data_IF_714466004401
#
_entry.id   IF_714466004401
#
_cell.length_a   1.000
_cell.length_b   1.000
_cell.length_c   1.000
_cell.angle_alpha   90.00
_cell.angle_beta   90.00
_cell.angle_gamma   90.00
#
_symmetry.space_group_name_H-M   'P 1'
#
loop_
_entity.id
_entity.type
_entity.pdbx_description
1 polymer ?
#
# COMPACT_ATOMS: atom_id res chain seq x y z
N UNK A 1 -2.79 19.92 -11.22
CA UNK A 1 -3.16 19.27 -10.09
C UNK A 1 -4.08 18.26 -10.77
N UNK A 2 -5.35 18.03 -11.37
CA UNK A 2 -6.43 16.80 -11.56
C UNK A 2 -5.58 15.86 -12.50
N UNK A 3 -4.84 16.29 -13.96
CA UNK A 3 -4.53 15.21 -14.51
C UNK A 3 -3.24 14.22 -14.45
N UNK A 4 -2.51 14.99 -13.55
CA UNK A 4 -1.23 14.27 -12.71
C UNK A 4 -1.83 13.30 -11.57
N UNK A 5 -2.82 13.89 -11.13
CA UNK A 5 -3.64 13.04 -9.86
C UNK A 5 -4.60 11.59 -10.33
N UNK A 6 -5.19 11.74 -11.71
CA UNK A 6 -5.69 10.71 -12.63
C UNK A 6 -4.65 9.55 -12.81
N UNK A 7 -3.35 10.37 -13.42
CA UNK A 7 -2.68 9.24 -13.92
C UNK A 7 -2.14 8.81 -12.93
N UNK A 8 -1.63 9.63 -11.52
CA UNK A 8 -1.09 9.09 -10.26
C UNK A 8 -2.21 7.89 -9.60
N UNK A 9 -3.03 8.12 -9.46
CA UNK A 9 -4.22 6.68 -9.33
C UNK A 9 -4.07 5.72 -9.86
N UNK A 10 -4.20 5.61 -11.24
CA UNK A 10 -3.79 4.55 -12.14
C UNK A 10 -2.44 4.00 -11.77
N UNK A 11 -1.50 4.66 -11.88
CA UNK A 11 -0.42 4.20 -11.92
C UNK A 11 -0.09 3.70 -10.20
N UNK A 12 -0.19 4.02 -9.46
CA UNK A 12 -0.50 3.59 -8.16
C UNK A 12 -1.14 2.33 -7.97
N UNK A 13 -2.33 2.44 -8.63
CA UNK A 13 -3.07 1.19 -8.30
C UNK A 13 -2.79 -0.32 -8.86
N UNK A 14 -1.82 0.03 -10.52
CA UNK A 14 -1.19 -0.57 -11.42
C UNK A 14 0.16 -1.45 -10.54
N UNK A 15 1.20 -0.29 -9.37
CA UNK A 15 1.88 -0.48 -9.37
C UNK A 15 1.65 -1.67 -7.72
N UNK A 16 0.25 -1.21 -6.64
CA UNK A 16 -0.05 -2.05 -6.19
C UNK A 16 -0.29 -3.49 -6.17
N UNK A 17 -0.94 -4.17 -7.37
CA UNK A 17 -1.12 -5.15 -7.48
C UNK A 17 0.33 -5.22 -8.09
N UNK A 18 1.02 -5.01 -9.14
CA UNK A 18 2.02 -5.42 -9.66
C UNK A 18 3.57 -6.02 -8.12
N UNK A 19 3.41 -5.12 -7.38
CA UNK A 19 4.17 -5.00 -5.76
C UNK A 19 3.64 -6.39 -5.29
N UNK A 20 2.34 -6.48 -4.99
CA UNK A 20 1.51 -7.85 -4.46
C UNK A 20 2.15 -8.96 -5.32
N UNK A 21 2.15 -9.06 -6.37
CA UNK A 21 1.99 -10.40 -7.33
C UNK A 21 4.13 -10.43 -7.01
N UNK A 22 4.91 -9.79 -7.37
CA UNK A 22 6.20 -10.57 -7.27
C UNK A 22 6.40 -10.49 -5.42
N UNK A 23 5.83 -10.36 -4.78
CA UNK A 23 5.57 -11.02 -3.15
C UNK A 23 5.01 -12.07 -3.16
N UNK A 24 4.12 -12.28 -3.70
CA UNK A 24 3.20 -13.80 -3.84
C UNK A 24 4.23 -14.91 -4.41
N UNK A 25 4.81 -14.33 -5.65
CA UNK A 25 5.17 -15.67 -6.38
C UNK A 25 6.97 -15.67 -5.37
N UNK A 26 7.66 -14.56 -5.15
CA UNK A 26 9.08 -15.34 -3.99
C UNK A 26 8.38 -15.60 -3.29
N UNK A 27 7.76 -15.79 -2.33
CA UNK A 27 7.14 -16.18 -1.25
C UNK A 27 6.35 -17.82 -1.06
N UNK A 28 6.10 -18.05 -2.64
CA UNK A 28 5.67 -19.36 -2.96
C UNK A 28 4.18 -19.93 -2.15
N UNK A 29 4.19 -21.03 -2.65
CA UNK A 29 2.73 -21.30 -2.17
C UNK A 29 2.52 -21.57 -0.52
N UNK A 30 1.42 -20.93 0.07
CA UNK A 30 1.41 -20.83 1.30
C UNK A 30 2.46 -20.50 2.01
N UNK A 31 2.80 -19.21 1.44
CA UNK A 31 4.46 -18.87 1.80
C UNK A 31 5.67 -20.11 2.61
N UNK A 32 5.20 -20.90 1.79
CA UNK A 32 6.29 -21.76 2.15
C UNK A 32 7.90 -21.43 1.76
N UNK A 33 8.51 -20.27 1.08
CA UNK A 33 9.66 -20.01 0.82
C UNK A 33 9.59 -18.39 1.32
N UNK A 34 9.31 -18.03 2.31
CA UNK A 34 10.20 -16.94 3.18
C UNK A 34 11.01 -16.40 2.63
N UNK A 35 12.41 -17.26 3.13
CA UNK A 35 14.22 -16.90 2.96
C UNK A 35 13.97 -16.68 1.82
N UNK A 36 13.36 -16.94 0.99
CA UNK A 36 13.57 -16.62 -1.03
C UNK A 36 12.91 -15.47 -1.06
N UNK A 37 12.14 -15.12 -0.61
CA UNK A 37 11.18 -13.43 -0.34
C UNK A 37 12.34 -12.89 0.25
N UNK A 38 12.81 -12.67 1.18
CA UNK A 38 13.53 -11.65 1.93
C UNK A 38 15.02 -11.84 0.92
N UNK A 39 15.37 -12.98 0.80
CA UNK A 39 16.79 -12.99 0.17
C UNK A 39 17.04 -12.43 -1.09
N UNK A 40 16.00 -12.14 -1.74
CA UNK A 40 15.93 -11.63 -3.31
C UNK A 40 15.12 -10.06 -3.46
N UNK A 41 14.38 -9.82 -2.53
CA UNK A 41 13.05 -8.60 -2.14
C UNK A 41 13.95 -7.73 -1.71
N UNK A 42 14.84 -8.40 -0.82
CA UNK A 42 15.58 -6.90 0.55
C UNK A 42 15.67 -5.86 -0.39
N UNK A 43 16.65 -5.78 -1.57
CA UNK A 43 17.14 -4.62 -2.05
C UNK A 43 15.95 -4.02 -2.52
N UNK A 44 14.94 -4.91 -3.23
CA UNK A 44 13.59 -3.46 -3.57
C UNK A 44 12.42 -3.27 -2.39
N UNK A 45 12.64 -3.40 -1.45
CA UNK A 45 11.90 -3.16 -0.62
C UNK A 45 11.89 -1.40 0.03
N UNK A 46 13.23 -1.57 -0.03
CA UNK A 46 12.67 0.42 0.58
C UNK A 46 12.62 0.55 -0.49
N UNK A 47 13.51 0.77 -2.10
CA UNK A 47 12.59 1.60 -3.20
C UNK A 47 11.67 1.53 -3.53
N UNK A 48 10.65 0.23 -3.22
CA UNK A 48 9.43 0.19 -3.45
C UNK A 48 8.18 0.35 -2.60
N UNK A 49 8.68 0.47 -1.07
CA UNK A 49 7.61 1.07 -0.16
C UNK A 49 7.80 2.71 -0.22
N UNK A 50 9.24 3.42 -0.70
CA UNK A 50 9.50 4.61 -1.20
C UNK A 50 8.56 5.02 -1.97
N UNK A 51 8.25 4.55 -2.92
CA UNK A 51 7.33 4.49 -4.50
C UNK A 51 6.00 4.80 -4.24
N UNK A 52 5.61 3.64 -3.10
CA UNK A 52 4.42 3.36 -2.29
C UNK A 52 3.95 4.29 -1.76
N UNK A 53 4.32 5.16 -1.05
CA UNK A 53 4.16 5.97 -0.08
C UNK A 53 4.28 7.36 -0.80
N UNK A 54 4.99 7.91 -1.67
CA UNK A 54 4.91 8.58 -2.54
C UNK A 54 3.65 9.10 -3.17
N UNK A 55 3.57 7.94 -3.83
CA UNK A 55 2.19 7.33 -4.73
C UNK A 55 0.54 7.63 -3.89
N UNK A 56 1.26 6.78 -2.99
CA UNK A 56 -0.06 7.03 -1.92
C UNK A 56 -0.73 8.57 -1.52
N UNK A 57 0.54 9.05 -1.03
CA UNK A 57 0.45 10.38 -0.70
C UNK A 57 -0.28 11.69 -1.70
N UNK A 58 0.39 11.72 -3.09
CA UNK A 58 0.03 12.55 -3.93
C UNK A 58 -1.30 12.02 -3.94
N UNK A 59 -2.06 10.83 -4.04
CA UNK A 59 -3.07 10.19 -4.38
C UNK A 59 -4.05 10.44 -3.19
N UNK A 60 -3.45 10.80 -1.84
CA UNK A 60 -4.57 10.96 -1.08
C UNK A 60 -4.95 12.29 -0.79
N UNK A 61 -3.71 13.44 -0.73
CA UNK A 61 -3.95 14.65 -0.86
C UNK A 61 -4.94 15.25 -2.36
N UNK A 62 -4.62 14.37 -3.31
CA UNK A 62 -5.18 14.60 -4.50
C UNK A 62 -7.19 13.84 -4.46
N UNK A 63 -7.06 13.05 -3.74
CA UNK A 63 -8.42 12.66 -3.29
C UNK A 63 -9.24 13.42 -2.32
N UNK A 64 -8.94 13.97 -1.24
CA UNK A 64 -8.98 14.74 -0.41
C UNK A 64 -9.22 16.34 -1.01
N UNK A 65 -8.70 16.98 -2.26
CA UNK A 65 -9.09 18.22 -2.96
C UNK A 65 -10.31 18.04 -3.52
N UNK A 66 -10.73 16.98 -3.51
CA UNK A 66 -11.99 16.69 -4.36
C UNK A 66 -13.08 16.69 -3.12
N UNK A 67 -13.19 17.19 -2.07
CA UNK A 67 -13.41 16.83 -0.57
C UNK A 67 -14.09 18.13 -0.20
N UNK A 68 -14.71 18.83 0.43
CA UNK A 68 -15.05 20.53 1.24
C UNK A 68 -14.92 19.46 2.79
N UNK A 69 -13.31 19.65 3.04
CA UNK A 69 -13.66 19.47 4.82
C UNK A 69 -13.28 20.21 5.58
N UNK A 70 -13.76 21.51 5.23
CA UNK A 70 -14.01 22.97 5.83
C UNK A 70 -15.39 22.34 6.41
N UNK A 71 -16.02 21.90 5.82
CA UNK A 71 -17.39 21.10 6.33
C UNK A 71 -17.56 19.64 6.82
N UNK A 72 -16.47 18.93 7.57
CA UNK A 72 -16.51 17.81 8.04
C UNK A 72 -17.97 16.86 8.02
N UNK A 73 -18.84 17.64 8.65
CA UNK A 73 -19.99 17.47 8.90
C UNK A 73 -20.88 16.66 7.52
N UNK A 74 -20.61 17.37 6.24
CA UNK A 74 -20.71 17.21 4.81
C UNK A 74 -20.15 16.12 4.21
N UNK A 75 -19.07 16.15 4.58
CA UNK A 75 -18.09 14.99 4.61
C UNK A 75 -18.39 13.70 4.83
N UNK A 76 -18.32 13.53 5.96
CA UNK A 76 -19.16 12.08 6.76
C UNK A 76 -20.38 11.96 6.16
N UNK A 77 -21.39 13.03 5.58
CA UNK A 77 -22.60 12.86 5.21
C UNK A 77 -22.72 11.72 3.98
N UNK A 78 -21.52 12.43 3.10
CA UNK A 78 -20.90 12.19 1.71
C UNK A 78 -20.91 11.04 1.80
N UNK A 79 -19.58 10.38 2.73
CA UNK A 79 -19.29 9.06 3.06
C UNK A 79 -20.50 7.87 3.36
N UNK A 80 -21.74 8.43 4.00
CA UNK A 80 -22.49 7.36 4.59
C UNK A 80 -23.41 7.13 3.32
N UNK A 81 -23.49 8.15 2.36
CA UNK A 81 -24.37 8.45 1.47
C UNK A 81 -23.30 7.51 0.18
N UNK A 82 -22.05 7.05 0.35
CA UNK A 82 -21.48 6.60 -0.69
C UNK A 82 -20.86 7.25 -2.06
N UNK A 83 -20.44 8.83 -1.16
CA UNK A 83 -20.23 9.46 -2.24
C UNK A 83 -18.61 8.97 -2.53
N UNK A 84 -18.66 8.90 -4.25
CA UNK A 84 -17.21 8.26 -4.74
C UNK A 84 -16.23 8.62 -4.16
N UNK A 85 -16.06 10.38 -4.17
CA UNK A 85 -14.89 10.73 -3.90
C UNK A 85 -14.69 10.90 -2.80
N UNK A 86 -15.88 10.70 -1.26
CA UNK A 86 -15.54 10.55 0.18
C UNK A 86 -15.10 9.28 0.25
N UNK A 87 -15.57 8.46 -0.20
CA UNK A 87 -15.01 6.68 -0.40
C UNK A 87 -13.69 6.54 -0.58
N UNK A 88 -13.14 6.94 -1.65
CA UNK A 88 -12.18 7.12 -2.27
C UNK A 88 -11.07 7.68 -1.70
N UNK A 89 -11.51 9.03 -0.96
CA UNK A 89 -10.61 9.48 0.12
C UNK A 89 -9.96 8.66 1.64
N UNK A 90 -11.57 8.47 1.89
CA UNK A 90 -11.23 7.55 3.17
C UNK A 90 -10.46 5.94 3.10
N UNK A 91 -10.46 5.51 1.93
CA UNK A 91 -10.03 4.22 1.51
C UNK A 91 -8.20 4.35 1.05
N UNK A 92 -8.01 5.33 0.64
CA UNK A 92 -6.85 6.12 0.51
C UNK A 92 -5.85 6.32 1.91
N UNK A 93 -6.30 7.09 2.32
CA UNK A 93 -6.13 7.62 3.85
C UNK A 93 -5.81 6.71 4.73
N UNK A 94 -6.80 4.79 4.64
CA UNK A 94 -6.85 4.26 5.50
C UNK A 94 -5.39 2.84 4.67
N UNK A 95 -5.43 3.30 3.38
CA UNK A 95 -4.46 2.72 2.89
C UNK A 95 -3.17 3.52 3.37
N UNK A 96 -2.53 4.28 3.43
CA UNK A 96 -1.35 5.24 3.88
C UNK A 96 -1.55 4.79 5.35
N UNK A 97 -2.25 4.96 6.22
CA UNK A 97 -1.83 4.26 7.51
C UNK A 97 -1.35 3.43 7.88
N UNK A 98 -1.79 2.25 6.86
CA UNK A 98 -1.50 0.91 7.10
C UNK A 98 0.03 0.53 6.47
N UNK A 99 0.42 1.55 5.41
CA UNK A 99 1.65 1.74 4.73
C UNK A 99 2.78 2.18 5.69
N UNK A 100 1.89 3.25 6.66
CA UNK A 100 2.89 3.40 7.66
C UNK A 100 3.51 2.45 8.35
N UNK A 101 1.98 2.08 8.98
CA UNK A 101 2.12 0.87 10.41
C UNK A 101 3.15 -0.26 9.78
N UNK A 102 3.76 -0.57 8.44
CA UNK A 102 4.48 -1.46 8.10
C UNK A 102 5.81 -1.26 8.06
N UNK A 103 6.39 0.45 7.97
CA UNK A 103 7.89 1.10 8.19
C UNK A 103 9.07 -0.06 8.90
N UNK A 104 8.49 -0.10 9.60
CA UNK A 104 9.48 -1.11 10.42
C UNK A 104 9.92 -1.96 10.03
N UNK A 105 8.99 -2.87 9.63
CA UNK A 105 9.11 -4.17 8.84
C UNK A 105 9.72 -4.14 7.60
N UNK A 106 8.99 -3.34 7.10
CA UNK A 106 9.95 -2.90 5.20
C UNK A 106 11.32 -2.43 5.71
N UNK A 107 11.92 -1.51 6.48
CA UNK A 107 13.50 -1.60 7.04
C UNK A 107 14.10 -3.10 7.27
N UNK A 108 13.45 -3.71 8.14
CA UNK A 108 13.66 -4.97 8.69
C UNK A 108 14.23 -6.07 7.52
N UNK A 109 12.94 -5.89 6.59
CA UNK A 109 13.08 -7.16 5.28
C UNK A 109 14.45 -6.04 4.49
N UNK A 110 14.52 -5.04 4.25
CA UNK A 110 15.49 -4.50 3.46
C UNK A 110 16.85 -4.29 4.18
N UNK A 111 17.53 -4.67 5.32
CA UNK A 111 18.59 -4.93 6.09
C UNK A 111 18.55 -6.71 6.53
N UNK A 112 17.86 -7.37 5.55
CA UNK A 112 17.92 -8.53 5.74
C UNK A 112 19.35 -9.33 5.73
N UNK A 113 19.72 -10.47 6.72
CA UNK A 113 20.98 -11.14 6.50
C UNK A 113 20.42 -12.06 6.84
N UNK A 114 20.91 -13.99 6.72
CA UNK A 114 20.16 -14.89 7.39
C UNK A 114 20.81 -14.65 8.74
N UNK A 115 19.78 -15.90 9.27
CA UNK A 115 20.11 -16.11 10.92
C UNK A 115 21.16 -16.44 11.21
N UNK A 116 22.11 -16.82 9.95
CA UNK A 116 22.87 -17.66 10.35
C UNK A 116 24.29 -16.57 10.27
N UNK A 117 24.40 -15.98 9.96
CA UNK A 117 25.59 -15.02 9.96
C UNK A 117 25.28 -13.73 11.15
N UNK A 118 26.65 -13.39 11.78
CA UNK A 118 27.16 -12.91 12.51
C UNK A 118 26.20 -11.35 12.84
N UNK A 119 25.88 -10.95 13.38
CA UNK A 119 25.03 -9.43 13.43
C UNK A 119 23.47 -9.47 12.78
N UNK A 120 22.82 -11.08 12.54
CA UNK A 120 21.55 -11.17 12.09
C UNK A 120 20.37 -10.00 13.08
N UNK A 121 19.66 -9.50 12.54
CA UNK A 121 18.71 -8.72 13.24
C UNK A 121 17.20 -10.06 13.66
N UNK A 122 17.57 -10.79 12.50
CA UNK A 122 16.30 -11.77 12.41
C UNK A 122 17.22 -13.31 13.40
N UNK A 123 16.08 -13.64 14.17
CA UNK A 123 16.22 -14.95 14.68
C UNK A 123 15.54 -15.87 14.04
N UNK A 124 16.17 -16.96 14.13
CA UNK A 124 15.66 -18.41 13.28
C UNK A 124 14.54 -18.70 13.50
N UNK A 125 13.63 -19.15 12.75
CA UNK A 125 12.22 -19.47 12.99
C UNK A 125 10.73 -18.58 13.19
N UNK A 126 11.91 -16.93 13.01
CA UNK A 126 11.03 -15.75 12.98
C UNK A 126 10.45 -15.01 12.23
N UNK A 127 10.82 -15.51 10.57
CA UNK A 127 10.46 -14.98 9.68
C UNK A 127 9.57 -15.06 9.01
N UNK A 128 9.24 -15.77 9.31
CA UNK A 128 7.58 -16.19 8.68
C UNK A 128 6.20 -15.67 9.47
N UNK A 129 7.00 -15.47 10.96
CA UNK A 129 5.77 -14.40 11.90
C UNK A 129 5.71 -12.92 11.42
N UNK A 130 6.87 -12.63 10.88
CA UNK A 130 7.79 -11.57 10.67
C UNK A 130 6.33 -10.77 9.24
N UNK A 131 7.05 -11.86 8.43
CA UNK A 131 6.38 -11.53 6.84
C UNK A 131 5.03 -11.72 6.63
N UNK A 132 4.40 -12.92 7.52
CA UNK A 132 2.97 -13.29 6.89
C UNK A 132 1.96 -11.76 7.31
N UNK A 133 2.30 -11.08 8.44
CA UNK A 133 1.29 -10.06 8.56
C UNK A 133 1.82 -9.18 7.38
N UNK A 134 2.93 -8.53 7.07
CA UNK A 134 3.25 -7.84 6.27
C UNK A 134 2.62 -7.98 4.90
N UNK A 135 2.81 -9.40 4.09
CA UNK A 135 2.03 -9.65 3.11
C UNK A 135 0.62 -9.19 3.24
N UNK A 136 -0.18 -9.52 4.10
CA UNK A 136 -1.37 -9.23 4.38
C UNK A 136 -1.87 -8.03 4.37
N UNK A 137 -0.91 -7.39 5.39
CA UNK A 137 -1.02 -5.81 4.96
C UNK A 137 -1.04 -5.31 3.55
N UNK A 138 0.12 -5.69 2.49
CA UNK A 138 0.40 -4.98 1.53
C UNK A 138 -0.94 -5.44 0.42
N UNK A 139 -1.65 -6.52 0.46
CA UNK A 139 -2.56 -6.69 -0.04
C UNK A 139 -3.80 -6.25 0.11
N UNK A 140 -3.99 -6.19 1.60
CA UNK A 140 -5.46 -4.80 2.15
C UNK A 140 -5.15 -3.69 1.36
N UNK A 141 -3.86 -3.44 1.10
CA UNK A 141 -3.53 -1.97 0.98
C UNK A 141 -3.86 -2.00 -0.78
N UNK A 142 -3.27 -2.95 -1.42
CA UNK A 142 -3.17 -3.23 -2.87
C UNK A 142 -5.25 -2.84 -2.90
N UNK A 143 -5.98 -3.95 -2.27
CA UNK A 143 -7.27 -3.95 -3.16
C UNK A 143 -8.18 -2.61 -2.33
N UNK A 144 -7.80 -1.73 -1.36
CA UNK A 144 -7.77 -0.37 -0.74
C UNK A 144 -7.66 0.33 -2.14
N UNK A 145 -6.56 0.70 -2.61
CA UNK A 145 -5.77 1.63 -3.72
C UNK A 145 -6.72 1.39 -4.96
N UNK A 146 -7.17 -0.31 -5.50
CA UNK A 146 -7.31 -0.87 -6.68
C UNK A 146 -9.33 -0.22 -6.26
N UNK A 147 -9.58 -0.44 -5.08
CA UNK A 147 -11.07 -0.09 -5.03
C UNK A 147 -11.25 1.29 -5.08
N UNK A 148 -10.16 2.45 -4.45
CA UNK A 148 -10.15 4.13 -4.99
C UNK A 148 -10.08 4.09 -5.94
N UNK A 149 -9.80 3.75 -6.81
CA UNK A 149 -9.65 4.34 -8.18
C UNK A 149 -10.67 3.97 -9.09
N UNK A 150 -11.26 2.41 -8.87
CA UNK A 150 -12.21 2.03 -9.42
C UNK A 150 -13.57 2.80 -9.33
N UNK A 151 -13.39 3.27 -7.73
CA UNK A 151 -14.43 4.50 -7.53
C UNK A 151 -14.62 5.76 -8.53
N UNK A 152 -13.24 6.64 -8.66
CA UNK A 152 -12.44 7.73 -9.15
C UNK A 152 -12.94 7.26 -10.32
N UNK A 153 -12.97 6.36 -11.44
CA UNK A 153 -12.70 6.26 -12.75
C UNK A 153 -13.94 5.92 -13.29
N UNK A 154 -15.08 5.25 -12.57
CA UNK A 154 -16.65 5.25 -12.78
C UNK A 154 -17.25 7.19 -12.96
N UNK A 155 -17.10 7.92 -12.21
CA UNK A 155 -17.23 9.15 -12.43
C UNK A 155 -16.14 10.21 -13.06
N UNK A 156 -15.43 10.07 -14.21
CA UNK A 156 -14.42 10.69 -14.68
C UNK A 156 -15.25 13.10 -14.72
N UNK A 157 -16.64 12.38 -14.46
CA UNK A 157 -17.44 13.82 -14.90
C UNK A 157 -17.99 14.64 -13.78
N UNK A 158 -17.89 13.84 -12.53
CA UNK A 158 -18.73 14.82 -11.52
C UNK A 158 -17.74 16.24 -10.75
N UNK A 159 -16.66 16.09 -11.84
CA UNK A 159 -16.11 17.12 -11.57
C UNK A 159 -16.44 18.54 -12.17
#
# INVERSE_FOLDING_TARGET
FRVIGLFTHGFLAGYAVWNIIIIYILAGNQLSTVSNLLEQYKTLAYPAQSLLYLLLSISTVSAFDRIDLAKASVALRGFLTLDPAAVASFLYFAALILSLSQQMTCDRINLYTPPSENGSIWTAGTEEEIVKPWVVVNLVVSILVGTSWIFLSYRPELD
#
